data_IF_649546743958
#
_entry.id   IF_649546743958
#
_cell.length_a   1.000
_cell.length_b   1.000
_cell.length_c   1.000
_cell.angle_alpha   90.00
_cell.angle_beta   90.00
_cell.angle_gamma   90.00
#
_symmetry.space_group_name_H-M   'P 1'
#
loop_
_entity.id
_entity.type
_entity.pdbx_description
1 polymer ?
#
# COMPACT_ATOMS: atom_id res chain seq x y z
N UNK A 1 0.42 -2.09 -5.72
CA UNK A 1 0.52 -0.92 -4.96
C UNK A 1 1.31 -0.18 -4.84
N UNK A 2 2.04 -0.90 -3.78
CA UNK A 2 3.71 -0.35 -3.25
C UNK A 2 4.64 0.29 -4.21
N UNK A 3 4.69 -1.14 -5.37
CA UNK A 3 5.53 -0.99 -6.58
C UNK A 3 5.36 0.55 -7.89
N UNK A 4 3.74 0.36 -7.88
CA UNK A 4 3.38 1.56 -8.56
C UNK A 4 3.87 2.76 -7.67
N UNK A 5 3.29 3.14 -6.57
CA UNK A 5 3.59 4.16 -5.62
C UNK A 5 5.13 4.57 -5.72
N UNK A 6 5.94 3.52 -5.61
CA UNK A 6 7.26 3.70 -5.45
C UNK A 6 8.21 4.10 -7.25
N UNK A 7 7.52 3.49 -7.94
CA UNK A 7 7.92 3.28 -9.05
C UNK A 7 9.11 2.27 -9.28
N UNK A 8 9.14 1.47 -8.05
CA UNK A 8 10.43 0.64 -7.65
C UNK A 8 9.66 -1.25 -7.26
N UNK A 9 10.57 -2.14 -8.08
CA UNK A 9 10.52 -3.12 -7.87
C UNK A 9 10.73 -2.98 -6.01
N UNK A 10 9.91 -4.11 -5.43
CA UNK A 10 10.19 -4.35 -4.35
C UNK A 10 11.29 -5.00 -3.56
N UNK A 11 12.23 -4.72 -2.72
CA UNK A 11 13.57 -5.75 -2.71
C UNK A 11 14.03 -5.65 -3.48
N UNK A 12 14.74 -4.97 -4.84
CA UNK A 12 15.46 -4.97 -6.24
C UNK A 12 16.45 -5.07 -5.77
N UNK A 13 17.39 -4.67 -4.67
CA UNK A 13 18.78 -4.16 -4.46
C UNK A 13 18.74 -5.72 -3.15
N UNK A 14 18.20 -6.59 -2.90
CA UNK A 14 18.49 -7.52 -2.03
C UNK A 14 18.48 -9.20 -2.26
N UNK A 15 19.26 -10.17 -2.23
CA UNK A 15 19.14 -11.33 -3.24
C UNK A 15 18.02 -11.91 -2.60
N UNK A 16 17.15 -12.51 -3.60
CA UNK A 16 16.01 -13.18 -3.47
C UNK A 16 15.72 -14.72 -3.09
N UNK A 17 16.86 -14.79 -1.67
CA UNK A 17 16.98 -15.95 -0.64
C UNK A 17 16.05 -16.20 -0.14
N UNK A 18 16.92 -17.65 0.59
CA UNK A 18 16.01 -17.82 2.17
C UNK A 18 16.04 -16.88 3.71
N UNK A 19 17.49 -16.27 3.33
CA UNK A 19 17.25 -14.65 4.24
C UNK A 19 15.98 -13.73 3.86
N UNK A 20 16.10 -13.28 2.38
CA UNK A 20 14.56 -12.13 2.81
C UNK A 20 13.85 -12.90 3.06
N UNK A 21 13.43 -14.25 2.80
CA UNK A 21 12.16 -15.16 3.48
C UNK A 21 12.29 -14.61 4.91
N UNK A 22 13.17 -14.92 5.64
CA UNK A 22 13.37 -15.02 7.26
C UNK A 22 13.04 -13.91 7.36
N UNK A 23 13.41 -12.52 6.92
CA UNK A 23 13.53 -11.27 7.20
C UNK A 23 11.87 -10.91 6.71
N UNK A 24 11.71 -11.04 5.75
CA UNK A 24 9.87 -11.13 5.56
C UNK A 24 8.98 -11.27 6.54
N UNK A 25 9.19 -12.69 7.14
CA UNK A 25 8.62 -13.37 8.19
C UNK A 25 8.41 -12.24 9.57
N UNK A 26 9.47 -11.85 9.50
CA UNK A 26 9.60 -10.90 11.29
C UNK A 26 9.87 -9.82 10.67
N UNK A 27 8.50 -9.38 9.91
CA UNK A 27 7.97 -7.56 9.71
C UNK A 27 8.70 -6.58 8.87
N UNK A 28 9.89 -7.59 7.96
CA UNK A 28 10.60 -6.49 7.32
C UNK A 28 9.19 -6.56 5.62
N UNK A 29 9.30 -4.98 5.54
CA UNK A 29 8.67 -4.67 4.56
C UNK A 29 9.37 -3.77 3.50
N UNK A 30 8.65 -3.55 2.43
CA UNK A 30 9.16 -2.31 1.21
C UNK A 30 9.19 -1.09 2.12
N UNK A 31 9.80 -0.06 1.91
CA UNK A 31 10.03 1.01 1.80
C UNK A 31 8.86 1.97 1.43
N UNK A 32 7.92 2.38 1.92
CA UNK A 32 6.67 3.53 1.09
C UNK A 32 7.00 4.98 0.63
N UNK A 33 7.12 5.19 -0.46
CA UNK A 33 7.64 6.27 -0.50
C UNK A 33 6.68 7.31 0.29
N UNK A 34 7.27 8.14 0.69
CA UNK A 34 6.52 9.64 1.66
C UNK A 34 5.62 10.42 0.98
N UNK A 35 5.84 10.79 -0.70
CA UNK A 35 4.94 10.90 -1.30
C UNK A 35 3.78 9.78 -1.38
N UNK A 36 3.44 9.40 -1.24
CA UNK A 36 2.47 8.38 -1.35
C UNK A 36 1.14 8.77 -0.51
N UNK A 37 -0.14 8.88 -0.89
CA UNK A 37 -1.13 9.59 -0.56
C UNK A 37 -1.44 8.50 0.88
N UNK A 38 -1.55 9.51 2.30
CA UNK A 38 -1.79 8.84 3.21
C UNK A 38 -2.58 7.45 3.25
N UNK A 39 -3.70 7.82 2.56
CA UNK A 39 -4.98 7.40 2.30
C UNK A 39 -4.35 5.61 1.33
N UNK A 40 -3.62 5.65 1.11
CA UNK A 40 -2.98 4.41 0.10
C UNK A 40 -2.01 3.77 0.74
N UNK A 41 -0.89 4.63 1.77
CA UNK A 41 -0.57 4.38 2.92
C UNK A 41 -1.02 3.61 3.96
N UNK A 42 -2.02 4.23 4.22
CA UNK A 42 -2.49 3.08 5.70
C UNK A 42 -3.44 1.63 4.83
N UNK A 43 -3.69 1.62 3.50
CA UNK A 43 -4.36 0.33 2.53
C UNK A 43 -3.25 -0.20 2.87
N UNK A 44 -2.09 0.17 2.08
CA UNK A 44 -0.59 -1.04 2.03
C UNK A 44 -0.48 -1.39 3.40
N UNK A 45 -0.72 -0.80 4.25
CA UNK A 45 0.10 -1.53 5.63
C UNK A 45 -1.03 -2.43 5.95
N UNK A 46 -2.11 -2.19 5.93
CA UNK A 46 -3.57 -2.74 6.00
C UNK A 46 -3.82 -4.42 4.97
N UNK A 47 -2.86 -4.06 4.07
CA UNK A 47 -2.86 -5.40 3.00
C UNK A 47 -1.96 -5.89 3.24
N UNK A 48 -1.00 -5.40 4.93
CA UNK A 48 0.92 -6.14 4.36
C UNK A 48 0.39 -6.99 6.04
N UNK A 49 -0.77 -6.77 7.01
CA UNK A 49 -0.81 -7.02 8.63
C UNK A 49 -0.30 -8.54 8.32
N UNK A 50 0.57 -8.90 9.74
CA UNK A 50 0.99 -10.05 9.85
C UNK A 50 -0.04 -11.00 10.68
N UNK A 51 -1.21 -10.55 10.99
CA UNK A 51 -2.50 -11.62 11.08
C UNK A 51 -3.27 -11.53 9.53
N UNK A 52 -3.62 -12.52 9.11
CA UNK A 52 -4.59 -13.23 7.75
C UNK A 52 -6.05 -12.31 8.10
N UNK A 53 -6.44 -12.40 9.26
CA UNK A 53 -7.56 -11.82 9.41
C UNK A 53 -7.95 -10.48 9.52
N UNK A 54 -6.63 -9.98 9.72
CA UNK A 54 -6.96 -7.95 9.89
C UNK A 54 -6.57 -7.84 8.10
N UNK A 55 -6.33 -8.45 7.43
CA UNK A 55 -6.08 -7.66 5.67
C UNK A 55 -7.52 -8.42 5.05
N UNK A 56 -7.89 -6.95 4.60
CA UNK A 56 -8.81 -6.99 3.74
C UNK A 56 -9.00 -8.09 2.54
N UNK A 57 -10.25 -8.40 2.34
CA UNK A 57 -10.39 -9.10 1.18
C UNK A 57 -10.39 -8.55 -0.37
N UNK A 58 -9.98 -9.54 -1.12
CA UNK A 58 -10.04 -8.74 -2.18
C UNK A 58 -11.34 -7.82 -2.76
N UNK A 59 -12.47 -8.20 -2.00
CA UNK A 59 -13.66 -7.93 -2.96
C UNK A 59 -13.84 -5.82 -1.54
N UNK A 60 -13.34 -6.16 -0.36
CA UNK A 60 -13.20 -4.83 0.26
C UNK A 60 -12.38 -3.98 -0.52
N UNK A 61 -10.90 -4.60 -0.38
CA UNK A 61 -10.04 -3.92 -1.57
C UNK A 61 -10.22 -3.07 -2.96
N UNK A 62 -11.49 -3.84 -3.27
CA UNK A 62 -12.16 -3.34 -4.99
C UNK A 62 -13.08 -1.80 -4.24
N UNK A 63 -13.27 -2.64 -3.53
CA UNK A 63 -14.79 -1.47 -3.09
C UNK A 63 -14.17 -0.30 -2.29
N UNK A 64 -12.68 -0.19 -1.53
CA UNK A 64 -12.23 0.98 -1.25
C UNK A 64 -11.51 1.75 -2.14
N UNK A 65 -10.75 1.19 -3.61
CA UNK A 65 -10.25 1.72 -4.44
C UNK A 65 -11.54 2.12 -5.23
N UNK A 66 -12.30 1.27 -5.52
CA UNK A 66 -13.16 1.97 -6.42
C UNK A 66 -14.21 3.32 -5.79
N UNK A 67 -14.55 3.54 -4.55
CA UNK A 67 -14.49 4.74 -4.04
C UNK A 67 -13.35 5.96 -3.93
N UNK A 68 -12.26 5.08 -3.90
CA UNK A 68 -11.07 6.33 -3.90
C UNK A 68 -11.10 7.06 -5.24
N UNK A 69 -11.50 6.28 -6.55
CA UNK A 69 -11.25 6.49 -7.79
C UNK A 69 -12.38 7.51 -7.73
N UNK A 70 -13.78 7.49 -7.45
CA UNK A 70 -15.27 8.01 -7.50
C UNK A 70 -14.57 9.40 -7.00
N UNK A 71 -13.77 9.15 -5.56
CA UNK A 71 -13.29 10.50 -4.92
C UNK A 71 -12.66 11.52 -5.68
N UNK A 72 -11.80 11.35 -6.09
CA UNK A 72 -10.69 11.88 -6.81
C UNK A 72 -10.93 13.54 -7.76
N UNK A 73 -12.24 13.41 -7.77
CA UNK A 73 -12.41 14.68 -8.33
C UNK A 73 -13.43 15.61 -7.50
N UNK A 74 -13.60 15.18 -6.46
CA UNK A 74 -14.95 15.78 -5.16
C UNK A 74 -13.60 16.22 -4.13
N UNK A 75 -13.67 17.97 -4.33
CA UNK A 75 -13.33 18.92 -3.72
C UNK A 75 -13.22 18.29 -2.24
N UNK A 76 -14.35 17.79 -1.76
CA UNK A 76 -14.21 17.81 -0.09
C UNK A 76 -13.99 16.32 0.39
N UNK A 77 -13.21 15.68 -0.61
CA UNK A 77 -13.07 13.96 -0.20
C UNK A 77 -11.33 14.23 0.09
N UNK A 78 -11.11 13.14 1.00
CA UNK A 78 -10.27 12.84 1.92
C UNK A 78 -8.50 12.74 0.47
N UNK A 79 -8.96 11.73 -0.38
CA UNK A 79 -8.46 11.35 -1.34
C UNK A 79 -7.86 12.94 -2.19
N UNK A 80 -8.86 13.30 -2.65
CA UNK A 80 -8.33 14.90 -3.44
C UNK A 80 -7.16 15.35 -2.47
N UNK A 81 -7.72 16.02 -0.93
CA UNK A 81 -7.08 16.92 -0.50
C UNK A 81 -5.40 16.53 -0.62
N UNK A 82 -5.10 15.37 -0.86
CA UNK A 82 -4.00 14.18 -0.56
C UNK A 82 -3.09 14.01 -2.16
N UNK A 83 -3.94 14.35 -2.81
CA UNK A 83 -3.73 14.03 -4.14
C UNK A 83 -3.23 16.02 -4.75
N UNK A 84 -3.96 16.56 -4.21
CA UNK A 84 -3.29 18.13 -5.02
C UNK A 84 -2.15 18.64 -4.00
N UNK A 85 -0.89 18.37 -4.09
CA UNK A 85 0.23 19.29 -4.02
C UNK A 85 0.38 19.37 -5.46
#
# INVERSE_FOLDING_TARGET
>A
MNELMSERIPYNDIPHDQFLVVKICKGFRPKISEDTPKLIVDLIIKCWDAKAENRPTTKELRQILEKYLDDVDDEGSKIYSQIKE
#
